data_IF_003265281547
#
_entry.id   IF_003265281547
#
_cell.length_a   1.000
_cell.length_b   1.000
_cell.length_c   1.000
_cell.angle_alpha   90.00
_cell.angle_beta   90.00
_cell.angle_gamma   90.00
#
_symmetry.space_group_name_H-M   'P 1'
#
loop_
_entity.id
_entity.type
_entity.pdbx_description
1 polymer ?
#
# COMPACT_ATOMS: atom_id res chain seq x y z
N UNK A 1 -4.83 -31.14 -0.08
CA UNK A 1 -4.30 -30.50 0.32
C UNK A 1 -5.32 -30.34 2.01
N UNK A 2 -5.52 -30.87 3.25
CA UNK A 2 -5.95 -30.16 4.10
C UNK A 2 -5.28 -29.76 5.44
N UNK A 3 -5.51 -28.89 5.82
CA UNK A 3 -4.84 -28.14 7.08
C UNK A 3 -5.77 -28.30 8.24
N UNK A 4 -5.68 -28.94 9.29
CA UNK A 4 -6.55 -29.27 10.70
C UNK A 4 -5.29 -28.57 11.91
N UNK A 5 -6.18 -28.53 13.05
CA UNK A 5 -5.88 -28.46 14.57
C UNK A 5 -5.12 -26.94 14.47
N UNK A 6 -6.51 -25.52 13.74
CA UNK A 6 -5.71 -24.72 13.76
C UNK A 6 -7.16 -23.58 14.11
N UNK A 7 -6.61 -22.64 14.75
CA UNK A 7 -7.75 -21.27 15.06
C UNK A 7 -7.94 -20.49 14.06
N UNK A 8 -8.69 -20.71 13.31
CA UNK A 8 -9.43 -20.21 12.14
C UNK A 8 -9.74 -18.65 12.48
N UNK A 9 -9.49 -17.62 11.56
CA UNK A 9 -9.58 -16.03 11.82
C UNK A 9 -10.49 -15.74 10.59
N UNK A 10 -11.81 -15.47 10.64
CA UNK A 10 -12.25 -15.24 9.86
C UNK A 10 -12.73 -12.92 10.44
N UNK A 11 -13.60 -12.42 9.68
CA UNK A 11 -13.47 -11.25 9.59
C UNK A 11 -14.59 -10.61 10.85
N UNK A 12 -14.83 -11.23 11.45
CA UNK A 12 -15.96 -11.41 13.43
C UNK A 12 -15.95 -12.23 14.05
N UNK A 13 -15.13 -12.77 13.93
CA UNK A 13 -14.62 -14.42 14.64
C UNK A 13 -13.16 -15.22 14.76
N UNK A 14 -13.35 -15.58 15.44
CA UNK A 14 -11.82 -16.98 15.88
C UNK A 14 -12.52 -18.14 16.10
N UNK A 15 -12.28 -19.12 15.01
CA UNK A 15 -13.39 -20.43 15.60
C UNK A 15 -12.27 -21.55 15.57
N UNK A 16 -12.38 -22.34 16.34
CA UNK A 16 -11.59 -23.78 16.40
C UNK A 16 -12.47 -25.02 16.01
N UNK A 17 -12.01 -25.91 15.75
CA UNK A 17 -12.55 -27.60 15.45
C UNK A 17 -12.94 -27.31 14.20
N UNK A 18 -12.21 -26.72 13.18
CA UNK A 18 -12.10 -26.62 11.69
C UNK A 18 -11.34 -27.35 11.31
N UNK A 19 -11.58 -27.83 9.63
CA UNK A 19 -10.38 -28.35 8.48
C UNK A 19 -10.71 -27.10 7.62
N UNK A 20 -9.21 -26.85 7.08
CA UNK A 20 -9.43 -26.25 5.79
C UNK A 20 -8.71 -27.07 4.63
N UNK A 21 -10.04 -27.35 3.62
CA UNK A 21 -9.69 -28.07 2.14
C UNK A 21 -9.38 -27.21 1.32
N UNK A 22 -8.24 -28.08 1.07
CA UNK A 22 -7.73 -27.03 -0.40
C UNK A 22 -7.47 -27.71 -1.57
N UNK A 23 -8.14 -27.75 -2.81
CA UNK A 23 -7.66 -28.32 -4.22
C UNK A 23 -7.65 -26.82 -5.28
N UNK A 24 -6.32 -27.57 -6.21
CA UNK A 24 -6.34 -26.92 -7.27
C UNK A 24 -6.09 -25.52 -6.60
N UNK A 25 -5.69 -25.28 -5.80
CA UNK A 25 -4.86 -23.77 -5.40
C UNK A 25 -6.37 -23.33 -4.26
N UNK A 26 -7.33 -23.45 -4.42
CA UNK A 26 -8.83 -22.44 -4.13
C UNK A 26 -9.16 -23.45 -3.13
N UNK A 27 -9.75 -22.83 -1.75
CA UNK A 27 -10.73 -23.34 -0.41
C UNK A 27 -12.39 -24.02 -1.33
N UNK A 28 -11.78 -25.07 -1.01
CA UNK A 28 -12.90 -26.33 -1.42
C UNK A 28 -14.20 -26.20 -0.50
N UNK A 29 -13.64 -26.55 1.18
CA UNK A 29 -14.80 -26.19 2.40
C UNK A 29 -13.63 -26.07 3.12
N UNK A 30 -14.91 -25.61 4.37
CA UNK A 30 -14.24 -25.92 5.79
C UNK A 30 -15.03 -26.40 6.68
N UNK A 31 -15.18 -27.62 6.64
CA UNK A 31 -15.94 -28.48 7.61
C UNK A 31 -15.58 -28.41 9.00
N UNK A 32 -16.34 -29.18 9.92
CA UNK A 32 -16.12 -29.48 11.00
C UNK A 32 -14.85 -31.12 11.15
N UNK A 33 -14.10 -30.50 12.30
CA UNK A 33 -13.14 -32.07 12.35
C UNK A 33 -13.59 -33.22 12.10
N UNK A 34 -12.54 -34.01 11.15
CA UNK A 34 -12.96 -35.57 11.40
C UNK A 34 -13.61 -36.46 9.79
N UNK A 35 -14.51 -35.38 9.24
CA UNK A 35 -15.20 -35.51 8.24
C UNK A 35 -14.68 -35.92 7.29
N UNK A 36 -13.14 -35.50 6.45
CA UNK A 36 -12.79 -35.63 5.37
C UNK A 36 -11.33 -36.08 5.66
N UNK A 37 -11.12 -37.68 5.20
CA UNK A 37 -10.21 -38.61 5.00
C UNK A 37 -9.23 -38.23 3.67
N UNK A 38 -8.22 -37.50 3.96
CA UNK A 38 -7.65 -37.28 2.30
C UNK A 38 -5.62 -37.60 2.40
N UNK A 39 -4.79 -37.55 1.82
CA UNK A 39 -4.11 -38.16 1.59
C UNK A 39 -3.05 -37.11 2.64
N UNK A 40 -3.32 -35.90 2.39
CA UNK A 40 -2.17 -34.76 2.45
C UNK A 40 -2.92 -33.91 3.65
N UNK A 41 -2.54 -34.15 5.00
CA UNK A 41 -2.73 -33.59 6.16
C UNK A 41 -1.73 -32.76 6.67
N UNK A 42 -2.10 -31.23 6.88
CA UNK A 42 -0.99 -30.35 7.58
C UNK A 42 -1.61 -30.12 8.88
N UNK A 43 -0.99 -30.74 9.91
CA UNK A 43 -1.57 -30.15 11.05
C UNK A 43 -0.69 -28.36 12.13
N UNK A 44 -1.81 -28.13 12.15
CA UNK A 44 -0.89 -26.49 12.06
C UNK A 44 -0.74 -26.44 13.51
N UNK A 45 -0.56 -27.47 14.35
CA UNK A 45 -0.21 -27.41 16.47
C UNK A 45 -1.35 -26.40 16.93
N UNK A 46 -2.34 -25.97 16.61
CA UNK A 46 -3.32 -24.96 17.64
C UNK A 46 -2.69 -23.78 16.77
N UNK A 47 -2.09 -23.29 16.16
CA UNK A 47 -1.71 -22.20 15.59
C UNK A 47 -2.85 -21.75 14.84
N UNK A 48 -2.85 -19.91 14.14
CA UNK A 48 -3.58 -18.98 13.24
C UNK A 48 -3.32 -19.76 12.18
N UNK A 49 -4.71 -19.47 11.66
CA UNK A 49 -4.58 -19.59 10.29
C UNK A 49 -5.53 -18.40 9.70
N UNK A 50 -5.31 -17.43 8.91
CA UNK A 50 -5.39 -16.52 8.50
C UNK A 50 -5.49 -16.55 7.07
N UNK A 51 -6.43 -15.57 6.31
CA UNK A 51 -6.26 -15.11 5.04
C UNK A 51 -4.61 -14.40 5.02
N UNK A 52 -3.84 -15.33 4.17
CA UNK A 52 -2.85 -14.18 3.42
C UNK A 52 -2.59 -12.58 3.61
N UNK A 53 -2.02 -12.17 4.29
CA UNK A 53 -2.00 -10.67 4.04
C UNK A 53 -2.02 -9.74 2.84
N UNK A 54 -2.38 -8.54 2.72
CA UNK A 54 -2.48 -7.97 1.18
C UNK A 54 -1.39 -6.49 2.00
N UNK A 55 -0.50 -6.66 1.01
CA UNK A 55 0.38 -5.10 1.12
C UNK A 55 0.18 -4.67 -0.25
N UNK A 56 -0.15 -3.17 0.46
CA UNK A 56 -0.66 -1.77 -0.72
C UNK A 56 0.74 -1.21 -1.30
N UNK A 57 1.75 -0.83 -0.22
CA UNK A 57 2.58 -0.07 -0.12
C UNK A 57 4.26 -0.79 0.26
N UNK A 58 4.25 -1.33 -0.58
CA UNK A 58 6.09 -1.72 -0.78
C UNK A 58 7.27 -1.40 -1.70
N UNK A 59 8.12 -0.95 -1.10
CA UNK A 59 8.77 -0.55 -1.96
C UNK A 59 10.44 -1.23 -2.13
N UNK A 60 10.48 -2.07 -1.00
CA UNK A 60 11.91 -2.88 -1.13
C UNK A 60 12.07 -3.75 0.37
N UNK A 61 13.15 -4.57 -0.10
CA UNK A 61 13.65 -5.34 0.95
C UNK A 61 14.89 -5.89 0.57
N UNK A 62 15.78 -6.49 1.90
CA UNK A 62 16.72 -7.31 1.25
C UNK A 62 17.94 -6.55 0.67
N UNK A 63 18.22 -5.33 0.78
CA UNK A 63 18.78 -4.55 0.07
C UNK A 63 18.64 -4.69 -1.69
N UNK A 64 16.85 -4.35 -2.08
CA UNK A 64 16.47 -4.60 -2.94
C UNK A 64 15.69 -3.82 -3.30
N UNK A 65 15.13 -3.19 -3.93
CA UNK A 65 14.94 -1.80 -4.32
C UNK A 65 13.62 -2.19 -5.79
N UNK A 66 11.76 -1.81 -5.57
CA UNK A 66 11.37 -1.71 -6.87
C UNK A 66 12.00 -0.99 -8.29
N UNK A 67 12.59 0.08 -7.60
CA UNK A 67 13.05 1.06 -9.05
C UNK A 67 14.62 0.40 -9.65
N UNK A 68 14.92 -0.90 -9.21
CA UNK A 68 15.88 -1.32 -10.24
C UNK A 68 15.34 -2.19 -10.87
N UNK A 69 14.11 -2.24 -11.45
CA UNK A 69 13.64 -3.09 -12.54
C UNK A 69 13.77 -4.24 -13.35
N UNK A 70 14.07 -5.24 -12.34
CA UNK A 70 14.66 -6.02 -11.93
C UNK A 70 13.81 -7.39 -11.61
N UNK A 71 13.69 -8.65 -12.36
CA UNK A 71 12.73 -9.18 -12.18
C UNK A 71 13.24 -10.56 -10.56
N UNK A 72 15.04 -10.25 -10.47
CA UNK A 72 15.57 -10.94 -9.52
C UNK A 72 14.89 -9.76 -8.20
N UNK A 73 15.14 -8.48 -8.46
CA UNK A 73 14.87 -7.91 -7.01
C UNK A 73 13.30 -7.95 -7.00
N UNK A 74 12.41 -8.25 -8.29
CA UNK A 74 11.02 -8.31 -7.19
C UNK A 74 10.87 -9.76 -6.61
N UNK A 75 11.36 -10.58 -7.36
CA UNK A 75 11.39 -12.16 -6.37
C UNK A 75 12.25 -11.83 -5.46
N UNK A 76 13.49 -11.53 -4.90
CA UNK A 76 13.81 -10.76 -3.58
C UNK A 76 13.11 -10.23 -2.86
N UNK A 77 11.96 -9.11 -2.53
CA UNK A 77 11.03 -8.47 -2.57
C UNK A 77 10.07 -9.47 -1.91
N UNK A 78 9.44 -9.51 -2.81
CA UNK A 78 8.28 -10.92 -2.95
C UNK A 78 8.47 -11.96 -1.79
N UNK A 79 9.66 -12.59 -1.91
CA UNK A 79 10.26 -13.86 -0.94
C UNK A 79 9.92 -13.67 0.07
N UNK A 80 11.01 -12.39 0.54
CA UNK A 80 10.87 -12.12 2.32
C UNK A 80 9.18 -11.43 2.72
N UNK A 81 8.83 -10.63 1.78
CA UNK A 81 7.11 -10.77 2.06
C UNK A 81 6.09 -11.45 2.66
N UNK A 82 6.65 -12.54 1.97
CA UNK A 82 6.17 -13.72 1.88
C UNK A 82 6.17 -14.59 2.85
N UNK A 83 7.35 -14.51 3.45
CA UNK A 83 8.28 -15.23 4.31
C UNK A 83 7.56 -14.23 5.66
N UNK A 84 6.63 -13.33 5.93
CA UNK A 84 6.19 -12.47 6.90
C UNK A 84 4.47 -13.35 6.56
N UNK A 85 3.88 -13.94 6.11
CA UNK A 85 2.88 -14.07 5.97
C UNK A 85 2.17 -12.78 4.45
N UNK A 86 2.87 -12.08 3.65
CA UNK A 86 2.41 -11.49 2.87
C UNK A 86 1.88 -12.43 1.28
N UNK A 87 0.89 -12.62 0.57
CA UNK A 87 0.68 -13.45 -0.28
C UNK A 87 0.29 -12.23 -1.88
N UNK A 88 0.27 -11.65 -0.91
CA UNK A 88 -0.21 -10.54 -2.71
C UNK A 88 -0.34 -8.73 -2.15
N UNK A 89 1.36 -8.31 -3.08
CA UNK A 89 1.57 -6.87 -2.92
C UNK A 89 1.34 -6.52 -3.68
N UNK A 90 1.38 -4.65 -3.68
CA UNK A 90 1.72 -3.98 -4.93
C UNK A 90 3.22 -3.46 -4.91
N UNK A 91 3.96 -3.75 -5.59
CA UNK A 91 5.48 -3.01 -5.81
C UNK A 91 5.00 -1.77 -5.87
N UNK A 92 5.82 -0.97 -5.25
CA UNK A 92 5.95 0.67 -5.17
C UNK A 92 7.10 1.63 -6.06
N UNK A 93 6.65 2.12 -6.66
CA UNK A 93 7.56 3.07 -7.25
C UNK A 93 7.84 4.30 -6.43
N UNK A 94 9.54 5.13 -6.33
CA UNK A 94 9.10 6.03 -6.30
C UNK A 94 9.30 7.19 -6.70
N UNK A 95 9.49 8.17 -6.14
CA UNK A 95 9.42 9.38 -7.27
C UNK A 95 10.51 9.61 -7.90
N UNK A 96 9.80 9.10 -9.46
CA UNK A 96 10.89 9.59 -10.62
C UNK A 96 10.87 10.15 -11.78
N UNK A 97 11.67 9.93 -12.65
CA UNK A 97 11.30 10.79 -14.00
C UNK A 97 10.00 9.40 -14.79
N UNK A 98 9.33 10.24 -15.22
CA UNK A 98 7.94 9.64 -15.93
C UNK A 98 8.81 8.27 -16.84
N UNK A 99 9.74 8.32 -17.32
CA UNK A 99 10.41 7.44 -18.53
C UNK A 99 11.05 6.44 -16.97
N UNK A 100 11.75 6.53 -16.18
CA UNK A 100 11.83 5.19 -15.28
C UNK A 100 10.57 4.64 -14.58
N UNK A 101 9.68 5.29 -14.52
CA UNK A 101 8.59 4.96 -13.63
C UNK A 101 7.61 3.91 -15.00
N UNK A 102 7.49 4.30 -16.44
CA UNK A 102 7.56 3.57 -17.34
C UNK A 102 8.16 2.01 -17.78
N UNK A 103 9.39 2.43 -17.32
CA UNK A 103 10.65 0.80 -17.55
C UNK A 103 9.93 0.21 -16.23
N UNK A 104 10.13 0.41 -15.19
CA UNK A 104 9.55 -0.55 -14.13
C UNK A 104 7.72 -0.94 -14.24
N UNK A 105 7.30 0.00 -14.70
CA UNK A 105 5.95 -0.78 -15.20
C UNK A 105 5.46 -1.78 -16.25
N UNK A 106 6.73 -1.46 -17.29
CA UNK A 106 7.17 -2.38 -18.56
C UNK A 106 7.52 -3.82 -17.59
N UNK A 107 8.29 -3.55 -16.67
CA UNK A 107 9.00 -4.97 -16.36
C UNK A 107 8.09 -5.73 -15.19
N UNK A 108 7.57 -5.14 -14.59
CA UNK A 108 6.38 -5.67 -13.56
C UNK A 108 5.19 -6.19 -14.37
N UNK A 109 4.63 -5.62 -15.60
CA UNK A 109 3.66 -5.98 -16.42
C UNK A 109 4.25 -7.80 -16.68
N UNK A 110 5.37 -7.46 -17.30
CA UNK A 110 6.41 -8.75 -17.52
C UNK A 110 6.46 -9.72 -16.44
N UNK A 111 6.34 -9.45 -15.41
CA UNK A 111 6.88 -10.72 -14.38
C UNK A 111 5.14 -11.04 -13.80
N UNK A 112 4.19 -10.34 -13.80
CA UNK A 112 3.29 -10.46 -12.68
C UNK A 112 2.53 -11.90 -12.89
N UNK A 113 3.15 -12.79 -14.35
CA UNK A 113 2.89 -14.28 -14.64
C UNK A 113 3.67 -15.68 -13.86
N UNK A 114 4.70 -14.95 -13.79
CA UNK A 114 5.61 -15.52 -13.26
C UNK A 114 6.03 -15.33 -11.31
N UNK A 115 5.89 -14.42 -11.07
CA UNK A 115 5.62 -14.12 -9.45
C UNK A 115 4.53 -13.41 -8.71
N UNK A 116 4.40 -15.01 -8.59
CA UNK A 116 2.30 -14.53 -8.30
C UNK A 116 2.30 -13.72 -6.99
N UNK A 117 3.12 -13.33 -6.56
CA UNK A 117 2.92 -12.50 -5.03
C UNK A 117 2.27 -11.18 -5.66
N UNK A 118 2.40 -10.49 -7.12
CA UNK A 118 2.68 -9.40 -7.59
C UNK A 118 1.09 -8.97 -8.35
N UNK A 119 0.30 -8.35 -7.31
CA UNK A 119 -1.08 -8.07 -7.35
C UNK A 119 -0.61 -6.67 -8.46
N UNK A 120 -0.09 -6.03 -8.64
CA UNK A 120 0.15 -4.86 -9.82
C UNK A 120 1.06 -4.31 -9.13
N UNK A 121 1.43 -2.87 -9.18
CA UNK A 121 1.70 -1.26 -9.00
C UNK A 121 1.06 -0.65 -8.08
N UNK A 122 1.57 0.14 -7.18
CA UNK A 122 1.05 1.21 -6.95
C UNK A 122 2.21 2.30 -6.99
N UNK A 123 1.90 3.56 -8.04
CA UNK A 123 3.04 4.82 -8.37
C UNK A 123 2.73 5.23 -7.13
N UNK A 124 3.82 5.52 -6.08
CA UNK A 124 4.23 6.90 -5.23
C UNK A 124 4.80 8.11 -5.83
N UNK A 125 3.82 8.85 -6.48
CA UNK A 125 4.78 10.08 -7.11
C UNK A 125 4.54 9.85 -8.81
N UNK A 126 5.19 10.84 -9.41
CA UNK A 126 5.61 12.07 -9.08
C UNK A 126 4.74 13.26 -8.88
N UNK A 127 2.99 13.07 -9.05
CA UNK A 127 2.15 14.10 -8.46
C UNK A 127 2.14 14.15 -7.17
N UNK A 128 3.09 14.98 -6.48
CA UNK A 128 2.96 14.83 -5.04
C UNK A 128 3.70 16.29 -4.65
N UNK A 129 3.47 16.69 -3.44
CA UNK A 129 3.81 18.03 -2.77
C UNK A 129 5.33 18.22 -2.69
N UNK A 130 5.85 19.43 -3.06
CA UNK A 130 7.36 19.44 -2.63
C UNK A 130 7.18 19.81 -1.54
N UNK A 131 6.18 20.62 -0.60
CA UNK A 131 6.15 20.79 0.67
C UNK A 131 6.31 19.76 1.56
N UNK A 132 5.52 18.65 0.93
CA UNK A 132 5.69 17.37 1.81
C UNK A 132 6.45 16.58 1.28
N UNK A 133 7.46 16.41 0.40
CA UNK A 133 8.25 15.60 0.29
C UNK A 133 8.78 14.35 0.47
N UNK A 134 9.39 14.48 2.14
CA UNK A 134 9.83 13.83 3.08
C UNK A 134 11.37 12.93 2.60
N UNK A 135 11.17 11.47 1.84
CA UNK A 135 12.10 11.09 1.66
C UNK A 135 12.00 10.80 -0.02
N UNK A 136 11.24 11.22 -0.83
CA UNK A 136 11.10 11.31 -2.36
C UNK A 136 12.14 12.35 -2.88
N UNK A 137 12.84 12.23 -3.98
CA UNK A 137 13.45 12.81 -5.14
C UNK A 137 12.12 14.35 -5.20
N UNK A 138 12.89 15.32 -4.67
CA UNK A 138 12.27 16.45 -5.42
C UNK A 138 12.35 17.03 -6.69
N UNK A 139 13.43 17.08 -7.20
CA UNK A 139 13.87 17.12 -8.38
C UNK A 139 12.26 16.86 -9.81
N UNK A 140 12.17 15.64 -9.13
CA UNK A 140 11.14 15.10 -9.93
C UNK A 140 9.91 15.08 -9.58
N UNK A 141 9.47 15.43 -8.68
CA UNK A 141 8.18 16.36 -8.42
C UNK A 141 7.72 17.31 -9.09
N UNK A 142 6.30 16.96 -9.81
CA UNK A 142 5.73 17.65 -10.94
C UNK A 142 4.48 17.43 -11.04
N UNK A 143 3.82 18.95 -11.03
CA UNK A 143 2.30 18.59 -11.34
C UNK A 143 1.80 18.13 -12.74
N UNK A 144 0.43 17.09 -12.27
CA UNK A 144 0.00 16.17 -13.21
C UNK A 144 -0.76 17.24 -14.55
N UNK A 145 0.05 16.73 -15.93
CA UNK A 145 -0.41 16.86 -17.33
C UNK A 145 -1.64 15.84 -17.67
N UNK A 146 -2.09 16.93 -19.08
CA UNK A 146 -2.85 15.66 -19.60
C UNK A 146 -1.84 14.17 -20.24
N UNK A 147 -0.82 14.28 -20.62
CA UNK A 147 0.29 14.24 -21.49
C UNK A 147 0.65 13.14 -20.12
N UNK A 148 1.47 13.12 -19.05
CA UNK A 148 1.86 12.75 -18.07
C UNK A 148 0.55 11.54 -17.45
N UNK A 149 -0.75 12.16 -17.12
CA UNK A 149 -1.84 11.09 -16.96
C UNK A 149 -1.62 9.54 -18.40
N UNK A 150 -2.15 10.78 -19.23
CA UNK A 150 -2.22 9.33 -20.36
C UNK A 150 -1.20 8.64 -20.46
N UNK A 151 0.08 8.89 -20.03
CA UNK A 151 1.56 8.01 -19.98
C UNK A 151 1.69 7.29 -18.81
N UNK A 152 0.75 7.43 -18.09
CA UNK A 152 0.22 6.22 -16.81
C UNK A 152 -0.59 4.93 -16.93
N UNK A 153 -1.73 5.83 -17.31
CA UNK A 153 -2.76 5.52 -17.94
C UNK A 153 -2.82 4.19 -19.20
N UNK A 154 -1.98 4.56 -19.82
CA UNK A 154 -1.23 3.39 -21.14
C UNK A 154 -0.96 1.98 -20.24
N UNK A 155 -0.68 2.08 -18.78
CA UNK A 155 0.07 1.10 -18.14
C UNK A 155 -1.47 1.16 -17.05
N UNK A 156 -2.59 1.05 -16.94
CA UNK A 156 -3.97 0.74 -16.38
C UNK A 156 -4.01 -0.79 -15.93
N UNK A 157 -3.93 -1.31 -16.68
CA UNK A 157 -3.70 -3.02 -16.59
C UNK A 157 -2.78 -3.47 -15.46
N UNK A 158 -1.98 -2.85 -15.53
CA UNK A 158 -0.97 -3.03 -13.96
C UNK A 158 -1.08 -2.01 -12.95
N UNK A 159 -1.23 -0.97 -13.10
CA UNK A 159 -1.34 0.03 -12.16
C UNK A 159 -2.91 -0.26 -11.17
N UNK A 160 -2.83 -0.66 -9.82
CA UNK A 160 -3.70 -0.60 -8.97
C UNK A 160 -4.03 0.58 -7.96
N UNK A 161 -3.20 1.43 -7.80
CA UNK A 161 -2.84 2.01 -6.93
C UNK A 161 -1.87 3.44 -7.34
N UNK A 162 -2.25 4.97 -7.09
CA UNK A 162 -1.56 6.03 -7.21
C UNK A 162 -1.68 6.96 -5.91
N UNK A 163 -0.40 7.59 -5.38
CA UNK A 163 -0.55 8.57 -4.56
C UNK A 163 -0.41 9.73 -5.16
N UNK A 164 -1.04 10.41 -5.19
CA UNK A 164 -0.93 11.66 -5.40
C UNK A 164 -1.74 13.14 -4.78
N UNK A 165 -1.24 14.51 -5.03
CA UNK A 165 -1.58 15.24 -3.48
C UNK A 165 -2.23 16.03 -4.61
N UNK A 166 -3.69 16.45 -3.88
CA UNK A 166 -4.79 16.58 -4.20
C UNK A 166 -4.49 18.28 -4.43
N UNK A 167 -3.82 19.28 -3.54
CA UNK A 167 -3.87 20.34 -4.07
C UNK A 167 -2.78 21.02 -5.38
N UNK A 168 -2.15 20.10 -6.46
CA UNK A 168 -1.67 20.33 -7.33
C UNK A 168 -2.44 20.85 -8.30
N UNK A 169 -2.19 21.50 -9.48
CA UNK A 169 -2.52 21.63 -10.79
C UNK A 169 -2.70 21.15 -11.50
N UNK A 170 -3.83 20.46 -11.39
CA UNK A 170 -4.11 19.37 -12.71
C UNK A 170 -4.51 18.07 -12.05
N UNK A 171 -4.65 18.18 -10.84
CA UNK A 171 -4.76 16.98 -9.77
C UNK A 171 -6.85 16.47 -9.57
N UNK A 172 -7.81 17.56 -9.88
CA UNK A 172 -8.48 17.10 -9.75
C UNK A 172 -9.35 16.02 -11.08
N UNK A 173 -8.62 16.90 -12.16
CA UNK A 173 -8.91 16.01 -13.22
C UNK A 173 -7.55 14.79 -13.78
N UNK A 174 -7.09 14.81 -13.27
CA UNK A 174 -5.72 13.46 -13.02
C UNK A 174 -7.06 12.50 -11.80
N UNK A 175 -7.08 12.58 -11.11
CA UNK A 175 -7.72 11.69 -9.88
C UNK A 175 -9.32 11.59 -10.59
N UNK A 176 -9.97 11.79 -11.33
CA UNK A 176 -10.65 11.60 -12.09
C UNK A 176 -10.87 10.56 -13.19
N UNK A 177 -9.70 10.82 -13.83
CA UNK A 177 -9.38 9.81 -15.14
C UNK A 177 -8.60 8.44 -14.22
N UNK A 178 -7.88 8.37 -13.54
CA UNK A 178 -7.34 7.40 -12.64
C UNK A 178 -8.15 6.63 -12.56
N UNK A 179 -9.15 7.21 -11.68
CA UNK A 179 -10.36 6.83 -11.14
C UNK A 179 -11.72 5.80 -12.03
N UNK A 180 -12.02 6.33 -13.03
CA UNK A 180 -12.19 6.06 -14.00
C UNK A 180 -12.13 5.26 -15.22
N UNK A 181 -10.91 4.91 -14.65
CA UNK A 181 -9.75 3.76 -14.81
C UNK A 181 -9.87 2.39 -14.19
N UNK A 182 -10.22 2.61 -12.96
CA UNK A 182 -10.11 1.17 -12.36
C UNK A 182 -9.01 1.36 -11.23
N UNK A 183 -8.40 2.61 -11.59
CA UNK A 183 -6.97 2.41 -10.29
C UNK A 183 -7.31 3.59 -9.01
N UNK A 184 -6.95 3.35 -8.40
CA UNK A 184 -7.52 3.53 -7.01
C UNK A 184 -6.93 4.77 -6.44
N UNK A 185 -7.03 5.41 -6.39
CA UNK A 185 -6.30 6.83 -5.72
C UNK A 185 -6.43 7.25 -4.62
N UNK A 186 -5.13 7.72 -3.95
CA UNK A 186 -4.87 7.89 -2.79
C UNK A 186 -4.41 8.90 -2.35
N UNK A 187 -4.63 9.83 -1.72
CA UNK A 187 -4.09 11.29 -1.25
C UNK A 187 -2.65 11.22 0.07
N UNK A 188 -1.81 11.47 -0.84
CA UNK A 188 -0.36 11.16 0.26
C UNK A 188 0.63 12.56 -0.29
N UNK A 189 1.65 13.01 0.59
CA UNK A 189 2.29 13.77 0.08
C UNK A 189 1.51 14.89 -0.14
N UNK A 190 1.22 15.47 0.47
CA UNK A 190 -0.07 16.65 0.31
C UNK A 190 0.15 17.65 1.43
N UNK A 191 0.15 18.70 0.66
CA UNK A 191 -0.07 20.01 1.82
C UNK A 191 -1.13 20.54 1.55
N UNK A 192 -2.53 19.78 1.27
CA UNK A 192 -3.84 20.55 1.06
C UNK A 192 -4.71 21.17 2.22
N UNK A 193 -5.36 21.70 1.79
CA UNK A 193 -6.48 22.46 3.08
C UNK A 193 -7.59 21.63 2.43
N UNK A 194 -8.58 21.55 3.41
CA UNK A 194 -9.86 20.63 3.40
C UNK A 194 -10.61 20.71 2.48
N UNK A 195 -10.66 22.20 1.68
CA UNK A 195 -11.59 22.06 0.43
C UNK A 195 -10.69 21.56 -0.57
N UNK A 196 -9.46 21.16 -0.82
CA UNK A 196 -8.62 20.44 -2.09
C UNK A 196 -8.67 18.83 -1.55
N UNK A 197 -8.97 18.45 -0.48
CA UNK A 197 -8.95 17.14 0.16
C UNK A 197 -10.85 16.76 -0.08
N UNK A 198 -11.75 17.86 -0.05
CA UNK A 198 -13.13 17.52 -0.48
C UNK A 198 -13.44 17.26 -1.71
N UNK A 199 -12.35 18.00 -2.51
CA UNK A 199 -12.63 18.18 -4.10
C UNK A 199 -11.83 17.21 -4.85
N UNK A 200 -11.17 16.53 -4.30
CA UNK A 200 -10.04 14.88 -4.82
C UNK A 200 -11.26 14.15 -4.57
N UNK A 201 -11.82 13.64 -3.47
CA UNK A 201 -12.70 13.08 -2.63
C UNK A 201 -13.92 12.99 -3.47
N UNK A 202 -14.41 13.69 -3.89
CA UNK A 202 -15.60 14.26 -4.87
C UNK A 202 -15.23 12.99 -6.75
N UNK A 203 -14.17 13.25 -6.63
CA UNK A 203 -13.55 12.93 -7.79
C UNK A 203 -12.74 11.16 -7.58
N UNK A 204 -12.83 10.69 -6.79
CA UNK A 204 -12.66 9.31 -6.30
C UNK A 204 -11.19 9.12 -5.40
N UNK A 205 -10.71 10.22 -4.74
CA UNK A 205 -9.67 9.84 -3.98
C UNK A 205 -10.46 9.45 -2.91
N UNK A 206 -10.83 8.08 -2.84
CA UNK A 206 -10.90 7.82 -1.56
C UNK A 206 -9.96 6.43 -0.37
N UNK A 207 -8.95 7.16 -0.61
CA UNK A 207 -7.77 6.66 0.10
C UNK A 207 -6.59 7.78 0.37
N UNK A 208 -6.32 7.30 1.80
CA UNK A 208 -4.74 8.28 2.01
C UNK A 208 -3.57 7.72 2.28
N UNK A 209 -2.70 8.01 1.75
CA UNK A 209 -1.63 7.11 1.67
C UNK A 209 -0.91 7.21 3.67
N UNK A 210 0.00 6.26 3.93
CA UNK A 210 0.94 6.44 5.01
C UNK A 210 0.38 7.95 5.97
N UNK A 211 -1.31 7.53 6.51
CA UNK A 211 -1.54 8.48 7.17
C UNK A 211 -1.06 9.21 8.36
N UNK A 212 -1.07 10.32 8.57
CA UNK A 212 0.00 11.02 9.55
C UNK A 212 1.11 11.01 8.85
N UNK A 213 1.57 10.66 8.39
CA UNK A 213 3.02 10.92 7.05
C UNK A 213 3.15 11.84 6.33
N UNK A 214 3.97 12.85 5.78
CA UNK A 214 3.91 13.40 4.61
C UNK A 214 2.67 14.25 4.56
N UNK A 215 1.14 14.50 5.16
CA UNK A 215 0.69 15.42 4.80
C UNK A 215 0.24 16.53 6.41
N UNK A 216 -0.75 16.89 5.37
CA UNK A 216 -1.14 18.69 6.15
C UNK A 216 -2.49 18.32 7.28
N UNK A 217 -2.22 19.02 8.58
CA UNK A 217 -2.75 18.56 9.57
C UNK A 217 -3.61 20.37 9.89
N UNK A 218 -4.43 20.39 10.92
CA UNK A 218 -4.95 21.45 11.05
C UNK A 218 -4.49 22.94 11.75
N UNK A 219 -4.26 23.55 10.45
CA UNK A 219 -3.85 24.92 10.90
C UNK A 219 -4.57 25.80 10.49
N UNK A 220 -4.22 27.39 10.68
CA UNK A 220 -4.24 28.99 10.89
C UNK A 220 -4.64 29.24 9.30
N UNK A 221 -5.89 29.68 9.03
CA UNK A 221 -5.81 30.46 7.68
C UNK A 221 -6.61 31.73 8.17
N UNK A 222 -5.90 33.34 8.41
CA UNK A 222 -6.47 34.46 9.06
C UNK A 222 -6.88 33.72 10.74
N UNK A 223 -7.65 34.16 10.75
CA UNK A 223 -8.51 33.93 12.30
C UNK A 223 -8.94 32.13 12.33
N UNK A 224 -9.22 31.92 11.45
CA UNK A 224 -10.03 30.54 11.49
C UNK A 224 -8.92 29.33 11.45
N UNK A 225 -9.47 28.13 12.41
CA UNK A 225 -8.78 26.73 12.30
C UNK A 225 -9.63 26.30 11.39
N UNK A 226 -8.62 25.67 9.79
CA UNK A 226 -9.10 24.79 8.66
C UNK A 226 -8.14 23.47 8.95
N UNK A 227 -9.31 22.33 8.50
CA UNK A 227 -8.35 21.57 8.47
C UNK A 227 -7.21 21.04 7.00
N UNK A 228 -6.42 20.17 7.33
CA UNK A 228 -5.86 19.85 5.83
C UNK A 228 -6.64 18.05 5.72
N UNK A 229 -5.72 17.32 4.83
CA UNK A 229 -5.77 16.48 4.27
C UNK A 229 -6.45 15.36 5.67
N UNK A 230 -5.31 15.45 6.52
CA UNK A 230 -5.38 14.77 7.82
C UNK A 230 -7.23 14.87 8.28
N UNK A 231 -7.36 15.71 8.68
CA UNK A 231 -8.44 16.11 9.16
C UNK A 231 -9.90 15.98 8.82
N UNK A 232 -9.80 15.91 7.28
CA UNK A 232 -10.39 15.47 6.06
C UNK A 232 -10.86 13.97 6.02
N UNK A 233 -9.59 12.82 5.94
CA UNK A 233 -9.41 11.67 6.44
C UNK A 233 -10.02 11.42 7.36
N UNK A 234 -9.88 11.53 8.63
CA UNK A 234 -10.21 11.44 9.63
C UNK A 234 -11.91 11.51 9.95
N UNK A 235 -12.31 12.72 8.78
CA UNK A 235 -13.50 12.83 9.46
C UNK A 235 -14.24 12.14 8.26
N UNK A 236 -14.14 11.65 7.58
CA UNK A 236 -14.87 11.44 6.18
C UNK A 236 -14.83 9.51 5.96
N UNK A 237 -15.77 9.06 6.50
CA UNK A 237 -16.05 7.30 6.41
C UNK A 237 -15.38 6.65 5.89
N UNK A 238 -16.27 7.20 4.32
CA UNK A 238 -15.54 6.50 2.90
C UNK A 238 -14.01 6.24 2.49
N UNK A 239 -13.13 7.30 3.03
CA UNK A 239 -12.07 7.49 3.04
C UNK A 239 -11.18 6.29 3.83
N UNK A 240 -10.72 5.45 3.18
CA UNK A 240 -9.57 4.32 4.12
C UNK A 240 -8.12 4.74 3.78
N UNK A 241 -7.69 4.46 5.27
CA UNK A 241 -6.56 5.25 5.81
C UNK A 241 -5.52 4.18 5.99
N UNK A 242 -4.32 4.42 5.01
CA UNK A 242 -2.93 3.26 5.40
C UNK A 242 -2.51 3.74 6.82
N UNK A 243 -2.23 2.93 7.47
CA UNK A 243 -1.05 2.95 8.57
C UNK A 243 0.11 1.67 8.69
N UNK A 244 1.28 2.69 8.57
CA UNK A 244 2.58 1.88 9.25
C UNK A 244 2.64 1.97 10.86
N UNK A 245 2.46 0.63 11.27
CA UNK A 245 2.04 0.01 12.34
C UNK A 245 3.72 -0.21 13.18
N UNK A 246 4.65 0.57 13.13
CA UNK A 246 5.81 -0.42 13.51
C UNK A 246 6.62 0.67 14.84
N UNK A 247 5.18 1.63 14.88
CA UNK A 247 6.29 2.48 16.52
C UNK A 247 7.42 3.52 16.26
N UNK A 248 7.48 3.72 15.01
CA UNK A 248 8.88 4.11 14.86
C UNK A 248 7.60 5.71 13.70
N UNK A 249 6.98 5.45 12.79
CA UNK A 249 6.46 5.91 11.68
C UNK A 249 5.62 7.26 12.47
N UNK A 250 4.66 6.32 13.68
CA UNK A 250 3.30 6.71 13.77
C UNK A 250 3.30 6.18 15.77
N UNK A 251 3.20 7.28 16.49
CA UNK A 251 3.47 6.87 17.82
C UNK A 251 2.03 6.03 18.31
N UNK A 252 2.13 4.90 19.67
CA UNK A 252 0.62 4.13 19.68
C UNK A 252 -0.42 5.62 20.00
N UNK A 253 -0.17 6.49 20.75
CA UNK A 253 -1.30 7.35 21.20
C UNK A 253 -1.99 8.17 19.44
N UNK A 254 -1.09 8.02 18.46
CA UNK A 254 -2.03 8.59 17.48
C UNK A 254 -2.36 7.42 16.42
N UNK A 255 -1.83 5.98 16.50
CA UNK A 255 -2.36 4.80 16.09
C UNK A 255 -4.13 4.89 17.10
N UNK A 256 -4.03 4.69 17.65
CA UNK A 256 -5.20 4.61 19.30
C UNK A 256 -6.13 5.66 18.32
N UNK A 257 -5.73 6.94 18.04
CA UNK A 257 -6.73 8.16 17.72
C UNK A 257 -6.98 7.15 16.05
N UNK A 258 -6.22 7.02 14.91
CA UNK A 258 -6.64 6.95 14.11
C UNK A 258 -7.91 5.54 14.01
N UNK A 259 -7.42 4.15 14.72
CA UNK A 259 -8.55 3.49 15.36
C UNK A 259 -9.49 3.84 15.56
N UNK A 260 -9.78 4.90 16.83
CA UNK A 260 -11.08 5.14 17.30
C UNK A 260 -11.69 5.93 16.17
N UNK A 261 -11.11 7.31 15.36
CA UNK A 261 -11.87 7.92 14.31
C UNK A 261 -12.85 6.58 13.31
N UNK A 262 -11.51 5.65 12.63
CA UNK A 262 -11.68 4.93 11.45
C UNK A 262 -12.53 3.45 11.64
N UNK A 263 -12.22 2.90 12.55
CA UNK A 263 -12.77 1.53 13.44
C UNK A 263 -11.86 0.73 12.02
N UNK A 264 -12.22 -0.65 12.31
CA UNK A 264 -10.99 -1.39 11.59
C UNK A 264 -11.14 -1.46 10.27
N UNK A 265 -12.15 -0.89 9.90
CA UNK A 265 -13.06 -1.28 8.46
C UNK A 265 -12.25 0.01 7.52
N UNK A 266 -11.93 0.98 8.12
CA UNK A 266 -11.37 2.14 7.58
C UNK A 266 -10.27 2.19 7.80
N UNK A 267 -8.92 1.14 8.08
CA UNK A 267 -7.67 1.42 8.33
C UNK A 267 -7.53 0.26 6.93
N UNK A 268 -6.43 0.09 6.33
CA UNK A 268 -5.21 -0.37 5.75
C UNK A 268 -4.29 -0.69 5.87
N UNK A 269 -3.12 -1.53 6.94
CA UNK A 269 -2.09 -1.49 7.56
C UNK A 269 -1.23 -1.91 6.10
N UNK A 270 -0.05 -1.36 5.94
CA UNK A 270 1.14 -1.69 5.30
C UNK A 270 2.04 -1.21 5.65
N UNK A 271 3.36 -1.52 4.99
CA UNK A 271 4.68 -2.20 5.76
C UNK A 271 5.35 -0.74 5.04
N UNK A 272 5.15 0.08 4.11
CA UNK A 272 5.89 0.74 3.27
C UNK A 272 7.31 0.63 3.53
N UNK A 273 7.71 -0.78 3.65
CA UNK A 273 9.34 -1.45 3.30
C UNK A 273 10.01 -1.07 2.27
N UNK A 274 11.30 -0.58 2.97
CA UNK A 274 12.16 -0.15 1.80
C UNK A 274 13.18 -1.45 1.70
N UNK A 275 14.72 -1.07 0.45
CA UNK A 275 15.37 -1.83 0.43
C UNK A 275 16.42 -2.11 2.20
N UNK A 276 15.72 -1.22 3.36
CA UNK A 276 15.86 -1.20 4.48
C UNK A 276 15.78 -3.23 5.34
N UNK A 277 14.39 -3.53 4.45
CA UNK A 277 13.42 -4.30 5.33
C UNK A 277 14.69 -5.65 5.18
N UNK A 278 14.90 -6.31 6.22
CA UNK A 278 15.19 -7.92 6.69
C UNK A 278 16.57 -7.79 6.32
N UNK A 279 17.77 -5.94 6.61
CA UNK A 279 18.95 -6.25 6.77
C UNK A 279 19.11 -6.08 8.26
N UNK A 280 20.32 -6.75 8.54
CA UNK A 280 20.79 -6.64 9.76
C UNK A 280 21.10 -5.29 10.42
N UNK A 281 21.09 -4.92 11.59
CA UNK A 281 21.24 -3.65 12.21
C UNK A 281 22.36 -3.05 11.67
N UNK A 282 22.48 -1.80 11.48
CA UNK A 282 24.10 -1.05 11.15
C UNK A 282 24.09 -1.35 10.06
N UNK A 283 23.77 -2.18 8.86
CA UNK A 283 23.60 -2.54 7.62
C UNK A 283 23.07 -0.76 6.79
N UNK A 284 23.92 -0.60 5.40
CA UNK A 284 23.32 0.80 4.62
C UNK A 284 23.10 0.27 3.42
N UNK A 285 22.00 0.85 3.26
CA UNK A 285 21.50 0.56 2.18
C UNK A 285 21.11 1.92 1.19
N UNK A 286 20.36 2.32 -0.04
CA UNK A 286 20.20 3.32 -0.62
C UNK A 286 18.83 3.33 -0.74
N UNK A 287 18.33 4.70 -0.20
CA UNK A 287 16.52 5.07 0.04
C UNK A 287 16.82 5.86 -0.65
N UNK A 288 16.09 5.88 -1.98
CA UNK A 288 15.82 7.30 -3.39
C UNK A 288 17.34 7.85 -3.59
N UNK A 289 18.15 7.01 -3.53
CA UNK A 289 19.95 8.13 -3.66
C UNK A 289 20.35 8.78 -2.50
N UNK A 290 19.47 8.62 -1.27
CA UNK A 290 20.14 8.54 0.59
C UNK A 290 20.45 7.80 0.71
N UNK A 291 22.04 7.89 1.23
CA UNK A 291 22.25 6.64 2.46
C UNK A 291 22.02 6.69 3.75
N UNK A 292 21.59 5.47 3.89
CA UNK A 292 20.10 4.86 5.02
C UNK A 292 21.48 3.79 5.90
N UNK A 293 20.82 3.63 7.20
CA UNK A 293 21.70 2.60 7.92
C UNK A 293 20.30 2.16 8.75
N UNK A 294 20.17 0.91 8.58
CA UNK A 294 19.07 0.44 9.34
C UNK A 294 19.08 0.39 11.27
#
# INVERSE_FOLDING_TARGET
>A
MIFQNARLIFPDSIRDGLEVVVEKGKIAAIPERGLVRRKEVVDLHGNYLAPGFIDLHVHGALGRDTMETSADAFQVICDYHGSGGTTSLLLTTATASLDSIADVLSAIRECCCSIKQIAGVHVEGPFISKAKCGAQRAEFIQNPSRASVQRLLDYADVIKRITIAPELRGAPEAIENFHMHGISVSGGHSDAWDEQAREGFARGMHSVTHTLNCMSSARRRGIYRVGGLLEFALSEPRISCELIADGHHVSETLMKMLYRAKGPRGICLVTDATAGAGLPDKAQFSLFGKDCVV
#
